data_IF_439108034178
#
_entry.id   IF_439108034178
#
_cell.length_a   1.000
_cell.length_b   1.000
_cell.length_c   1.000
_cell.angle_alpha   90.00
_cell.angle_beta   90.00
_cell.angle_gamma   90.00
#
_symmetry.space_group_name_H-M   'P 1'
#
loop_
_entity.id
_entity.type
_entity.pdbx_description
1 polymer ?
#
# COMPACT_ATOMS: atom_id res chain seq x y z
N UNK A 1 52.24 -43.85 -24.95
CA UNK A 1 50.53 -43.66 -25.66
C UNK A 1 49.92 -43.93 -24.47
N UNK A 2 49.28 -42.83 -22.88
CA UNK A 2 48.26 -43.10 -22.20
C UNK A 2 47.13 -41.88 -22.24
N UNK A 3 45.95 -42.76 -22.79
CA UNK A 3 45.01 -41.59 -22.91
C UNK A 3 44.81 -41.62 -21.28
N UNK A 4 44.55 -39.80 -21.48
CA UNK A 4 44.02 -39.16 -19.98
C UNK A 4 42.17 -39.08 -20.12
N UNK A 5 41.54 -40.32 -19.48
CA UNK A 5 39.93 -39.46 -19.35
C UNK A 5 39.38 -38.49 -18.82
N UNK A 6 39.10 -37.62 -19.63
CA UNK A 6 38.51 -36.17 -18.43
C UNK A 6 37.03 -36.92 -17.90
N UNK A 7 36.70 -36.46 -16.71
CA UNK A 7 35.90 -36.30 -15.99
C UNK A 7 34.73 -35.50 -16.31
N UNK A 8 33.74 -35.57 -16.29
CA UNK A 8 32.96 -34.34 -16.40
C UNK A 8 32.33 -34.24 -14.98
N UNK A 9 32.94 -32.81 -14.68
CA UNK A 9 32.59 -31.84 -13.50
C UNK A 9 31.19 -31.72 -13.60
N UNK A 10 30.57 -31.60 -12.07
CA UNK A 10 29.03 -31.74 -12.05
C UNK A 10 28.92 -30.16 -11.78
N UNK A 11 28.44 -29.21 -12.84
CA UNK A 11 27.82 -27.87 -12.98
C UNK A 11 26.46 -27.38 -12.28
N UNK A 12 25.78 -28.40 -12.07
CA UNK A 12 24.32 -27.88 -11.53
C UNK A 12 24.04 -27.64 -9.59
N UNK A 13 25.49 -27.49 -9.18
CA UNK A 13 24.77 -27.34 -7.92
C UNK A 13 24.77 -25.88 -7.48
N UNK A 14 25.13 -25.04 -8.14
CA UNK A 14 25.54 -23.55 -7.83
C UNK A 14 24.44 -22.55 -8.41
N UNK A 15 22.82 -22.89 -8.60
CA UNK A 15 22.04 -22.52 -9.15
C UNK A 15 20.81 -21.90 -7.99
N UNK A 16 20.70 -22.87 -6.89
CA UNK A 16 19.77 -22.85 -6.08
C UNK A 16 19.86 -22.06 -5.50
N UNK A 17 20.87 -21.43 -4.76
CA UNK A 17 21.38 -20.40 -3.36
C UNK A 17 21.09 -18.98 -3.89
N UNK A 18 21.23 -18.70 -5.56
CA UNK A 18 20.98 -17.24 -5.47
C UNK A 18 19.67 -16.44 -5.27
N UNK A 19 18.67 -17.73 -5.33
CA UNK A 19 16.86 -17.29 -5.50
C UNK A 19 16.40 -17.09 -3.63
N UNK A 20 17.39 -17.71 -3.22
CA UNK A 20 17.03 -17.64 -1.79
C UNK A 20 17.52 -16.37 -0.67
N UNK A 21 18.42 -15.89 -1.53
CA UNK A 21 19.26 -14.75 -1.06
C UNK A 21 18.37 -13.04 -0.95
N UNK A 22 18.15 -12.88 -1.89
CA UNK A 22 17.03 -11.82 -2.24
C UNK A 22 15.72 -11.79 -1.65
N UNK A 23 14.99 -12.95 -0.77
CA UNK A 23 13.91 -12.84 -0.04
C UNK A 23 14.22 -12.52 1.17
N UNK A 24 15.94 -12.95 1.63
CA UNK A 24 16.39 -11.98 3.13
C UNK A 24 16.62 -10.86 3.37
N UNK A 25 17.25 -9.84 2.58
CA UNK A 25 17.42 -8.71 2.17
C UNK A 25 15.86 -7.58 2.79
N UNK A 26 14.90 -8.04 2.38
CA UNK A 26 13.65 -7.18 3.07
C UNK A 26 13.33 -7.47 4.29
N UNK A 27 14.32 -8.07 5.09
CA UNK A 27 13.82 -8.11 7.10
C UNK A 27 14.70 -7.29 7.44
N UNK A 28 15.60 -6.66 7.30
CA UNK A 28 16.60 -5.95 8.23
C UNK A 28 16.99 -4.41 8.19
N UNK A 29 15.54 -3.96 8.38
CA UNK A 29 15.09 -2.42 8.73
C UNK A 29 14.38 -2.29 9.21
N UNK A 30 14.04 -2.78 11.14
CA UNK A 30 13.39 -2.56 12.32
C UNK A 30 13.87 -1.54 12.83
N UNK A 31 13.83 -0.15 12.28
CA UNK A 31 14.55 1.17 13.10
C UNK A 31 13.55 0.69 14.49
N UNK A 32 14.67 0.76 15.66
CA UNK A 32 14.04 1.05 16.85
C UNK A 32 13.06 1.95 16.99
N UNK A 33 11.77 2.05 17.17
CA UNK A 33 10.97 2.45 17.60
C UNK A 33 11.08 3.24 18.88
N UNK A 34 11.55 4.55 18.48
CA UNK A 34 11.85 5.86 19.48
C UNK A 34 10.28 5.67 20.92
N UNK A 35 10.42 4.93 21.84
CA UNK A 35 9.76 5.08 22.93
C UNK A 35 8.63 6.99 22.62
N UNK A 36 7.46 6.74 22.02
CA UNK A 36 6.91 7.99 22.07
C UNK A 36 6.27 8.42 23.06
N UNK A 37 6.49 9.53 24.25
CA UNK A 37 6.10 10.07 24.97
C UNK A 37 4.48 10.54 24.68
N UNK A 38 3.84 10.63 25.03
CA UNK A 38 2.25 11.12 24.82
C UNK A 38 0.93 9.81 25.28
N UNK A 39 0.29 9.74 24.40
CA UNK A 39 -1.03 8.80 24.81
C UNK A 39 -0.55 7.59 25.35
N UNK A 40 0.63 6.70 24.15
CA UNK A 40 0.86 5.87 24.45
C UNK A 40 1.31 5.07 26.01
N UNK A 41 2.20 6.71 26.69
CA UNK A 41 2.63 6.27 27.89
C UNK A 41 1.54 6.48 29.17
N UNK A 42 0.12 7.24 28.64
CA UNK A 42 -0.68 7.42 29.46
C UNK A 42 -1.65 5.77 29.30
N UNK A 43 -1.93 5.47 28.40
CA UNK A 43 -2.83 4.37 28.32
C UNK A 43 -1.79 3.21 28.93
N UNK A 44 -0.20 2.81 29.13
CA UNK A 44 0.37 2.46 29.72
C UNK A 44 0.21 2.58 31.25
N UNK A 45 -0.76 3.50 31.79
CA UNK A 45 -0.91 4.12 33.03
C UNK A 45 0.10 4.99 33.87
N UNK A 46 0.75 5.75 32.80
CA UNK A 46 1.73 6.89 32.97
C UNK A 46 1.07 7.75 33.77
N UNK A 47 -0.18 8.39 34.18
CA UNK A 47 -1.25 9.45 34.34
C UNK A 47 -1.81 8.65 35.54
N UNK A 48 -2.18 7.27 35.60
CA UNK A 48 -3.12 6.93 36.88
C UNK A 48 -2.31 7.20 38.29
N UNK A 49 -3.27 7.77 39.46
CA UNK A 49 -3.25 7.61 40.16
C UNK A 49 -3.35 7.50 41.40
N UNK A 50 -2.97 7.03 42.58
CA UNK A 50 -3.68 6.61 43.95
C UNK A 50 -3.59 7.54 44.52
N UNK A 51 -4.55 8.52 45.22
CA UNK A 51 -3.99 9.48 45.64
C UNK A 51 -4.61 9.32 47.22
N UNK A 52 -3.94 9.41 48.30
CA UNK A 52 -4.13 9.60 49.87
C UNK A 52 -4.79 10.90 50.17
N UNK A 53 -5.33 10.99 51.12
CA UNK A 53 -6.19 11.90 51.96
C UNK A 53 -5.53 13.16 52.10
N UNK A 54 -4.33 13.54 52.09
CA UNK A 54 -3.71 14.74 52.45
C UNK A 54 -2.71 14.67 51.35
N UNK A 55 -2.56 14.21 50.46
CA UNK A 55 -1.35 13.73 49.58
C UNK A 55 -1.19 13.90 47.98
N UNK A 56 -1.46 15.19 47.15
CA UNK A 56 -1.77 15.32 45.97
C UNK A 56 -0.46 15.04 45.37
N UNK A 57 -0.97 14.11 43.99
CA UNK A 57 -0.40 14.15 43.42
C UNK A 57 0.07 14.77 42.13
N UNK A 58 1.24 15.16 41.45
CA UNK A 58 1.40 15.86 40.43
C UNK A 58 2.14 15.00 39.40
N UNK A 59 1.80 14.87 38.00
CA UNK A 59 1.86 13.78 36.91
C UNK A 59 2.25 15.11 36.09
N UNK A 60 3.22 14.68 34.90
CA UNK A 60 3.20 15.08 33.74
C UNK A 60 3.22 14.46 32.13
N UNK A 61 2.93 15.17 31.55
CA UNK A 61 2.89 13.98 29.95
C UNK A 61 2.92 15.14 28.91
N UNK A 62 4.11 14.96 27.62
CA UNK A 62 4.06 15.57 26.51
C UNK A 62 2.71 15.12 26.18
N UNK A 63 2.07 15.96 25.66
CA UNK A 63 0.66 15.68 24.23
C UNK A 63 0.61 16.54 23.04
N UNK A 64 0.68 15.61 22.05
CA UNK A 64 0.35 16.50 20.72
C UNK A 64 -1.02 16.89 20.77
N UNK A 65 -1.08 18.21 19.80
CA UNK A 65 -1.86 19.08 19.39
C UNK A 65 -3.36 18.23 19.22
N UNK A 66 -4.63 18.38 20.13
CA UNK A 66 -5.39 17.05 19.68
C UNK A 66 -5.90 16.31 20.43
N UNK A 67 -4.71 15.46 20.76
CA UNK A 67 -4.69 14.59 21.85
C UNK A 67 -6.17 14.64 23.04
N UNK A 68 -6.67 13.78 23.71
CA UNK A 68 -7.88 13.98 24.41
C UNK A 68 -7.37 12.69 25.26
N UNK A 69 -7.10 13.31 26.63
CA UNK A 69 -7.31 13.13 28.02
C UNK A 69 -8.62 12.62 28.33
N UNK A 70 -9.11 11.09 28.62
CA UNK A 70 -10.43 10.98 29.56
C UNK A 70 -10.29 10.64 31.06
N UNK A 71 -10.32 11.04 32.05
CA UNK A 71 -10.11 11.34 33.30
C UNK A 71 -11.32 10.29 33.99
N UNK A 72 -11.43 9.12 34.43
CA UNK A 72 -12.04 8.48 35.59
C UNK A 72 -11.50 8.63 36.87
N UNK A 73 -11.68 9.18 37.61
CA UNK A 73 -12.05 9.72 38.78
C UNK A 73 -13.27 9.17 39.74
N UNK A 74 -12.81 8.58 41.05
CA UNK A 74 -13.55 8.18 42.37
C UNK A 74 -12.93 8.97 43.73
N UNK A 75 -13.71 9.68 43.77
CA UNK A 75 -13.51 10.58 45.40
C UNK A 75 -11.92 12.06 45.06
N UNK A 76 -11.48 11.74 43.65
CA UNK A 76 -11.17 12.80 43.37
C UNK A 76 -11.30 14.21 42.67
N UNK A 77 -10.18 15.12 42.76
CA UNK A 77 -10.37 16.26 41.60
C UNK A 77 -9.00 16.20 40.75
N UNK A 78 -9.37 16.85 39.31
CA UNK A 78 -8.40 16.43 38.88
C UNK A 78 -8.02 17.93 38.07
N UNK A 79 -6.88 18.48 38.44
CA UNK A 79 -6.60 20.05 37.77
C UNK A 79 -5.46 20.12 36.92
N UNK A 80 -6.06 20.66 35.71
CA UNK A 80 -4.22 21.41 34.91
C UNK A 80 -3.98 22.06 35.98
N UNK A 81 -2.61 22.34 36.10
CA UNK A 81 -1.70 23.14 36.57
C UNK A 81 -0.90 23.95 35.50
N UNK A 82 -0.02 23.33 34.47
CA UNK A 82 0.62 23.73 33.29
C UNK A 82 0.38 23.39 32.61
N UNK A 83 0.50 23.96 30.98
CA UNK A 83 0.83 23.30 29.54
C UNK A 83 0.47 24.67 28.49
N UNK A 84 1.40 24.29 27.62
CA UNK A 84 1.26 25.38 26.34
C UNK A 84 -0.11 25.63 26.21
N UNK A 85 -0.75 26.72 25.45
CA UNK A 85 -1.59 27.29 25.23
C UNK A 85 -3.21 26.89 26.33
N UNK A 86 -2.57 26.48 26.92
CA UNK A 86 -3.97 26.15 28.63
C UNK A 86 -3.85 26.86 29.80
N UNK A 87 -4.76 27.74 30.18
CA UNK A 87 -4.69 28.00 31.34
C UNK A 87 -4.99 27.17 32.30
N UNK A 88 -4.66 27.19 33.63
CA UNK A 88 -4.31 26.58 34.67
C UNK A 88 -6.08 26.23 35.03
N UNK A 89 -6.19 25.17 35.13
CA UNK A 89 -8.10 25.06 35.05
C UNK A 89 -8.45 23.98 36.17
N UNK A 90 -9.31 23.71 37.06
CA UNK A 90 -9.98 22.62 37.41
C UNK A 90 -10.73 22.29 36.56
N UNK A 91 -10.70 20.95 36.06
CA UNK A 91 -11.26 20.00 34.73
C UNK A 91 -12.53 19.08 35.53
N UNK A 92 -12.37 18.75 36.93
CA UNK A 92 -13.47 18.06 37.85
C UNK A 92 -13.34 17.90 38.98
N UNK A 93 -14.12 17.55 39.84
CA UNK A 93 -14.20 17.54 40.87
C UNK A 93 -15.34 16.86 41.91
N UNK A 94 -15.27 15.82 41.74
CA UNK A 94 -16.67 15.04 42.23
C UNK A 94 -16.53 13.75 42.87
N UNK A 95 -17.75 13.28 43.50
CA UNK A 95 -16.97 11.87 44.10
C UNK A 95 -17.23 10.72 42.93
N UNK A 96 -17.47 11.30 41.54
CA UNK A 96 -17.42 10.57 40.31
C UNK A 96 -17.26 11.08 39.38
N UNK A 97 -15.98 11.34 38.31
CA UNK A 97 -16.11 12.03 37.15
C UNK A 97 -15.89 11.57 35.84
N UNK A 98 -16.09 11.77 35.30
CA UNK A 98 -15.56 11.46 33.52
C UNK A 98 -15.53 12.71 32.90
N UNK A 99 -14.18 13.42 32.95
CA UNK A 99 -14.38 14.49 32.56
C UNK A 99 -13.23 14.42 31.16
N UNK A 100 -12.85 15.24 30.10
CA UNK A 100 -12.16 15.27 28.98
C UNK A 100 -11.41 16.88 29.12
N UNK A 101 -9.93 16.57 29.03
CA UNK A 101 -9.02 17.74 28.43
C UNK A 101 -8.55 17.38 26.95
N UNK A 102 -8.55 18.30 26.09
CA UNK A 102 -7.93 18.17 24.53
C UNK A 102 -6.73 18.90 24.69
N UNK A 103 -5.60 18.64 24.32
CA UNK A 103 -4.91 19.47 24.28
C UNK A 103 -4.69 20.85 22.96
N UNK A 104 -4.50 21.54 23.00
CA UNK A 104 -4.96 23.11 22.38
C UNK A 104 -3.64 23.06 21.59
N UNK A 105 -2.65 22.48 22.11
CA UNK A 105 -1.07 23.03 21.17
C UNK A 105 0.24 21.38 21.66
N UNK A 106 0.99 21.31 20.93
CA UNK A 106 2.13 20.32 21.36
C UNK A 106 2.96 21.11 22.80
N UNK A 107 3.28 20.02 23.49
CA UNK A 107 3.72 20.29 24.67
C UNK A 107 3.86 19.44 25.86
N UNK A 108 4.22 19.83 26.87
CA UNK A 108 4.21 19.14 27.94
C UNK A 108 3.30 19.43 29.32
N UNK A 109 2.33 18.89 29.31
CA UNK A 109 1.51 19.27 30.55
C UNK A 109 1.45 18.66 31.73
N UNK A 110 1.05 19.31 33.05
CA UNK A 110 1.37 18.98 33.94
C UNK A 110 -0.31 18.87 34.97
N UNK A 111 -0.75 17.43 35.52
CA UNK A 111 -1.46 17.93 35.95
C UNK A 111 -2.08 17.45 37.35
N UNK A 112 -2.81 18.01 37.98
CA UNK A 112 -2.71 17.50 39.93
C UNK A 112 -4.06 17.06 40.41
N UNK A 113 -3.98 15.92 40.79
CA UNK A 113 -4.67 14.88 41.35
C UNK A 113 -5.12 15.09 42.86
N UNK A 114 -6.08 15.27 43.44
CA UNK A 114 -6.17 15.50 44.98
C UNK A 114 -7.54 14.79 45.54
N UNK A 115 -7.58 14.28 46.57
CA UNK A 115 -8.68 13.54 46.97
C UNK A 115 -9.49 14.81 47.59
N UNK A 116 -10.67 14.21 47.39
CA UNK A 116 -12.16 15.06 48.02
C UNK A 116 -12.36 14.73 49.68
N UNK A 117 -11.87 13.72 49.95
CA UNK A 117 -12.30 12.95 51.15
C UNK A 117 -11.52 12.39 51.71
N UNK A 118 -11.79 12.02 53.01
CA UNK A 118 -10.48 11.12 54.06
C UNK A 118 -10.32 9.84 53.70
N UNK A 119 -10.58 9.23 52.54
CA UNK A 119 -11.12 8.02 52.21
C UNK A 119 -9.68 7.46 51.21
N UNK A 120 -9.41 8.54 50.82
CA UNK A 120 -8.47 8.33 49.26
C UNK A 120 -9.06 8.34 47.90
N UNK A 121 -8.40 8.60 47.23
CA UNK A 121 -8.98 8.54 45.81
C UNK A 121 -8.18 7.64 44.37
N UNK A 122 -8.88 7.22 43.25
CA UNK A 122 -8.36 6.60 42.54
C UNK A 122 -8.51 7.65 41.21
N UNK A 123 -7.51 7.83 40.28
CA UNK A 123 -7.68 8.35 39.00
C UNK A 123 -7.12 7.17 38.28
N UNK A 124 -7.72 6.94 36.63
CA UNK A 124 -7.29 6.12 35.89
C UNK A 124 -7.38 6.98 34.59
N UNK A 125 -6.92 7.40 33.96
CA UNK A 125 -6.47 8.31 32.69
C UNK A 125 -6.29 7.25 31.22
N UNK A 126 -7.41 7.60 30.14
CA UNK A 126 -6.90 7.08 29.31
C UNK A 126 -7.11 8.28 27.94
N UNK A 127 -5.91 7.97 26.87
CA UNK A 127 -5.80 8.93 25.89
C UNK A 127 -5.89 8.37 24.47
N UNK A 128 -6.63 9.32 23.79
CA UNK A 128 -7.30 8.88 22.26
C UNK A 128 -6.47 9.96 21.32
N UNK A 129 -5.88 10.03 20.96
CA UNK A 129 -4.70 10.43 19.54
C UNK A 129 -5.46 10.83 18.75
N UNK A 130 -6.13 12.26 18.14
CA UNK A 130 -6.71 12.46 16.93
C UNK A 130 -5.53 12.02 15.67
N UNK A 131 -4.70 12.92 16.36
CA UNK A 131 -3.29 12.43 14.80
C UNK A 131 -3.37 11.25 14.37
N UNK A 132 -3.19 10.15 15.78
CA UNK A 132 -3.05 8.69 15.36
C UNK A 132 -4.47 8.43 14.27
N UNK A 133 -5.54 8.31 14.86
CA UNK A 133 -6.80 8.46 13.71
C UNK A 133 -6.27 8.51 12.68
N UNK A 134 -6.05 10.15 12.53
CA UNK A 134 -6.09 10.35 11.45
C UNK A 134 -5.13 10.12 10.42
N UNK A 135 -4.08 9.49 10.87
CA UNK A 135 -2.80 8.91 10.36
C UNK A 135 -3.16 7.50 10.06
N UNK A 136 -3.73 7.00 10.81
CA UNK A 136 -4.36 5.71 10.46
C UNK A 136 -5.39 5.76 9.23
N UNK A 137 -6.60 6.55 9.40
CA UNK A 137 -7.10 6.52 8.21
C UNK A 137 -6.30 6.99 7.30
N UNK A 138 -5.67 8.11 6.63
CA UNK A 138 -4.43 8.23 6.03
C UNK A 138 -3.58 6.84 5.57
N UNK A 139 -3.01 6.29 6.15
CA UNK A 139 -2.70 5.14 5.77
C UNK A 139 -3.42 4.10 4.89
N UNK A 140 -4.19 3.61 6.14
CA UNK A 140 -5.14 3.18 5.30
C UNK A 140 -5.49 3.22 3.85
N UNK A 141 -6.22 4.50 3.89
CA UNK A 141 -6.15 4.99 2.47
C UNK A 141 -5.39 5.35 1.50
N UNK A 142 -4.07 5.21 1.80
CA UNK A 142 -3.00 5.26 0.72
C UNK A 142 -2.48 3.90 0.50
N UNK A 143 -2.61 2.66 1.45
CA UNK A 143 -2.26 1.29 1.19
C UNK A 143 -3.27 1.09 0.14
N UNK A 144 -4.91 1.36 0.37
CA UNK A 144 -5.79 0.64 -0.18
C UNK A 144 -5.44 1.46 -1.96
N UNK A 145 -5.30 2.94 -2.07
CA UNK A 145 -4.64 3.24 -3.07
C UNK A 145 -3.64 2.83 -3.67
N UNK A 146 -2.20 2.31 -3.05
CA UNK A 146 -1.35 1.50 -3.67
C UNK A 146 -1.77 0.52 -4.33
N UNK A 147 -2.75 -0.43 -4.04
CA UNK A 147 -2.93 -1.95 -3.81
C UNK A 147 -3.94 -2.02 -5.31
N UNK A 148 -4.44 -0.70 -5.43
CA UNK A 148 -5.57 -0.38 -6.60
C UNK A 148 -4.68 0.16 -7.97
N UNK A 149 -3.62 0.63 -7.64
CA UNK A 149 -2.84 1.49 -8.40
C UNK A 149 -2.21 0.41 -9.54
N UNK A 150 -1.86 -0.84 -9.50
CA UNK A 150 -1.46 -1.99 -10.57
C UNK A 150 -2.19 -3.37 -10.29
N UNK A 151 -1.96 -3.88 -11.35
CA UNK A 151 -2.36 -5.69 -11.01
C UNK A 151 -1.19 -6.38 -12.15
N UNK A 152 -1.01 -7.28 -11.65
CA UNK A 152 0.22 -7.85 -12.31
C UNK A 152 -0.54 -8.23 -13.76
N UNK A 153 0.88 -8.14 -14.34
CA UNK A 153 0.92 -8.30 -15.69
C UNK A 153 0.07 -9.41 -16.44
N UNK A 154 0.42 -10.41 -15.30
CA UNK A 154 0.41 -11.82 -16.36
C UNK A 154 -1.02 -12.31 -15.85
N UNK A 155 -1.73 -11.35 -15.35
CA UNK A 155 -3.34 -11.74 -15.27
C UNK A 155 -4.02 -11.30 -16.70
N UNK A 156 -3.03 -11.11 -17.58
CA UNK A 156 -3.77 -10.87 -18.82
C UNK A 156 -3.30 -10.83 -20.23
N UNK A 157 -4.19 -12.03 -20.93
CA UNK A 157 -4.07 -12.38 -22.26
C UNK A 157 -2.95 -11.99 -23.46
N UNK A 158 -3.51 -11.03 -23.37
CA UNK A 158 -2.76 -10.02 -24.56
C UNK A 158 -0.71 -9.83 -23.65
N UNK A 159 -0.55 -10.14 -22.41
CA UNK A 159 0.58 -10.35 -22.11
C UNK A 159 0.83 -11.80 -21.72
N UNK A 160 0.85 -12.87 -22.24
CA UNK A 160 0.93 -14.00 -22.32
C UNK A 160 2.52 -14.79 -22.69
N UNK A 161 3.32 -15.62 -22.17
CA UNK A 161 4.88 -15.48 -22.32
C UNK A 161 5.22 -14.80 -23.23
N UNK A 162 5.75 -14.14 -23.23
CA UNK A 162 6.92 -13.32 -24.10
C UNK A 162 7.63 -13.78 -24.70
N UNK A 163 8.38 -14.69 -25.73
CA UNK A 163 9.59 -14.94 -25.62
C UNK A 163 10.71 -14.69 -24.77
N UNK A 164 11.31 -15.38 -24.27
CA UNK A 164 12.65 -14.79 -23.42
C UNK A 164 13.48 -13.96 -24.30
N UNK A 165 14.17 -13.12 -24.00
CA UNK A 165 15.03 -12.69 -25.04
C UNK A 165 16.18 -13.16 -24.94
N UNK A 166 17.04 -13.46 -23.63
CA UNK A 166 17.55 -14.61 -23.57
C UNK A 166 17.18 -15.89 -22.94
N UNK A 167 17.30 -17.08 -22.99
CA UNK A 167 17.18 -18.02 -22.00
C UNK A 167 17.81 -18.39 -20.69
N UNK A 168 19.15 -17.57 -20.94
CA UNK A 168 19.92 -17.38 -19.49
C UNK A 168 19.50 -16.35 -18.72
N UNK A 169 18.53 -15.59 -19.15
CA UNK A 169 17.63 -14.32 -17.71
C UNK A 169 16.35 -14.46 -18.05
N UNK A 170 15.72 -15.54 -17.29
CA UNK A 170 14.34 -15.92 -17.28
C UNK A 170 13.24 -15.33 -16.38
N UNK A 171 14.20 -14.32 -15.50
CA UNK A 171 13.45 -13.48 -14.47
C UNK A 171 13.52 -12.28 -15.01
N UNK A 172 12.18 -11.41 -15.14
CA UNK A 172 12.52 -10.03 -15.43
C UNK A 172 12.05 -9.08 -14.18
N UNK A 173 12.87 -8.13 -13.93
CA UNK A 173 12.84 -7.31 -12.90
C UNK A 173 12.48 -5.34 -13.95
N UNK A 174 12.14 -4.97 -12.95
CA UNK A 174 12.12 -3.34 -13.28
C UNK A 174 12.20 -2.92 -11.69
N UNK A 175 12.90 -1.74 -12.32
CA UNK A 175 13.10 -0.61 -11.06
C UNK A 175 12.83 0.39 -11.29
N UNK A 176 12.17 1.18 -10.57
CA UNK A 176 11.80 2.85 -10.40
C UNK A 176 12.57 3.59 -9.76
N UNK A 177 13.31 4.26 -10.23
CA UNK A 177 14.21 5.83 -9.73
C UNK A 177 13.01 6.69 -9.34
N UNK A 178 13.32 7.43 -8.21
CA UNK A 178 12.85 8.33 -7.87
C UNK A 178 14.06 9.79 -8.07
N UNK A 179 13.10 11.09 -7.87
CA UNK A 179 14.16 12.34 -7.97
C UNK A 179 15.42 12.72 -6.97
N UNK A 180 15.11 11.93 -5.93
CA UNK A 180 16.43 11.57 -4.91
C UNK A 180 17.28 10.33 -5.13
N UNK A 181 17.38 9.77 -6.66
CA UNK A 181 17.98 8.66 -6.61
C UNK A 181 17.99 7.74 -6.32
N UNK A 182 16.51 7.02 -5.05
CA UNK A 182 16.31 6.08 -4.68
C UNK A 182 15.72 4.82 -5.74
N UNK A 183 15.93 3.80 -5.05
CA UNK A 183 14.22 2.99 -5.49
C UNK A 183 13.50 3.18 -4.98
N UNK A 184 12.37 3.53 -5.83
CA UNK A 184 11.01 4.30 -5.17
C UNK A 184 9.86 2.97 -5.70
N UNK A 185 10.24 1.97 -7.18
CA UNK A 185 9.76 0.96 -7.06
C UNK A 185 10.38 -0.47 -7.57
N UNK A 186 10.05 -1.31 -7.16
CA UNK A 186 11.03 -2.66 -7.40
C UNK A 186 9.93 -3.78 -7.98
N UNK A 187 9.89 -4.28 -8.90
CA UNK A 187 9.19 -5.29 -9.29
C UNK A 187 9.75 -6.44 -9.56
N UNK A 188 9.56 -7.57 -9.91
CA UNK A 188 10.01 -8.95 -10.27
C UNK A 188 8.91 -9.71 -10.92
N UNK A 189 9.05 -10.56 -12.09
CA UNK A 189 8.19 -11.48 -12.31
C UNK A 189 8.59 -12.78 -12.87
N UNK A 190 8.19 -13.66 -12.62
CA UNK A 190 8.52 -15.10 -13.28
C UNK A 190 7.16 -15.94 -13.35
N UNK A 191 7.51 -16.93 -14.54
CA UNK A 191 6.73 -18.02 -14.52
C UNK A 191 7.84 -19.51 -14.70
N UNK A 192 6.75 -20.80 -14.68
CA UNK A 192 7.52 -21.77 -14.15
C UNK A 192 7.61 -22.19 -15.67
N UNK A 193 7.17 -21.96 -16.75
CA UNK A 193 6.95 -22.06 -17.94
C UNK A 193 8.44 -21.30 -18.39
N UNK A 194 8.88 -20.37 -18.09
CA UNK A 194 10.05 -19.48 -18.69
C UNK A 194 11.17 -20.03 -17.79
N UNK A 195 10.83 -20.82 -16.12
CA UNK A 195 12.18 -21.26 -15.75
C UNK A 195 12.65 -22.69 -16.29
N UNK A 196 11.25 -23.40 -17.17
CA UNK A 196 11.44 -24.43 -17.63
C UNK A 196 12.27 -24.45 -19.13
N UNK A 197 11.97 -23.51 -19.81
CA UNK A 197 12.57 -23.12 -21.19
C UNK A 197 13.84 -22.38 -20.83
N UNK A 198 13.97 -21.91 -20.05
CA UNK A 198 15.50 -21.51 -20.03
C UNK A 198 16.55 -22.51 -19.69
N UNK A 199 16.16 -23.35 -18.92
CA UNK A 199 16.73 -24.44 -18.44
C UNK A 199 16.94 -25.06 -19.46
N UNK A 200 15.85 -25.65 -20.51
CA UNK A 200 16.28 -26.38 -21.65
C UNK A 200 16.96 -25.65 -22.86
N UNK A 201 17.23 -24.20 -22.78
CA UNK A 201 18.07 -23.51 -23.80
C UNK A 201 16.61 -23.12 -24.39
N UNK A 202 15.39 -23.08 -24.50
CA UNK A 202 14.50 -22.65 -25.56
C UNK A 202 14.46 -21.29 -25.11
N UNK A 203 14.27 -20.25 -26.55
CA UNK A 203 13.59 -19.31 -26.15
C UNK A 203 11.68 -18.85 -26.28
N UNK A 204 11.27 -19.85 -26.48
CA UNK A 204 9.89 -20.24 -26.38
C UNK A 204 9.21 -20.58 -25.10
N UNK A 205 8.57 -19.93 -24.02
CA UNK A 205 8.06 -20.73 -22.82
C UNK A 205 7.17 -21.64 -23.64
N UNK A 206 6.86 -22.79 -23.13
CA UNK A 206 5.53 -23.82 -23.52
C UNK A 206 4.78 -24.21 -21.99
N UNK A 207 3.80 -23.65 -21.62
CA UNK A 207 3.04 -23.94 -20.77
C UNK A 207 2.73 -25.15 -20.86
N UNK A 208 2.42 -25.58 -19.28
CA UNK A 208 1.55 -26.95 -19.70
C UNK A 208 -0.28 -26.35 -19.62
N UNK A 209 -0.85 -27.38 -19.17
CA UNK A 209 -2.59 -27.09 -19.21
C UNK A 209 -2.84 -25.80 -17.99
N UNK A 210 -1.74 -25.85 -16.88
CA UNK A 210 -1.52 -24.77 -15.80
C UNK A 210 -0.13 -24.60 -16.20
N UNK A 211 0.00 -23.05 -16.08
CA UNK A 211 1.39 -22.38 -15.27
C UNK A 211 1.30 -21.70 -14.50
N UNK A 212 2.48 -21.90 -13.50
CA UNK A 212 2.34 -21.19 -12.53
C UNK A 212 3.48 -19.71 -12.37
N UNK A 213 3.12 -18.95 -11.62
CA UNK A 213 4.10 -17.42 -11.68
C UNK A 213 4.03 -17.10 -10.34
N UNK A 214 5.16 -16.31 -10.38
CA UNK A 214 5.32 -15.22 -9.09
C UNK A 214 5.48 -13.83 -9.64
N UNK A 215 5.09 -13.16 -8.95
CA UNK A 215 5.45 -11.35 -9.02
C UNK A 215 5.35 -10.53 -7.78
N UNK A 216 6.40 -9.65 -7.72
CA UNK A 216 6.67 -9.17 -6.31
C UNK A 216 7.45 -7.79 -6.85
N UNK A 217 6.27 -6.86 -5.76
CA UNK A 217 6.39 -5.43 -5.92
C UNK A 217 6.62 -4.65 -4.68
N UNK A 218 7.48 -4.18 -4.76
CA UNK A 218 7.95 -3.31 -3.45
C UNK A 218 7.69 -1.91 -3.72
N UNK A 219 7.52 -0.84 -3.31
CA UNK A 219 6.89 0.35 -3.29
C UNK A 219 7.78 0.97 -1.75
N UNK A 220 8.86 2.14 -2.05
CA UNK A 220 8.76 2.92 -1.20
C UNK A 220 7.72 4.83 -1.44
N UNK A 221 7.77 4.95 -0.47
CA UNK A 221 6.91 6.45 -0.83
C UNK A 221 6.95 7.28 0.22
N UNK A 222 7.54 8.98 0.18
CA UNK A 222 7.81 10.10 0.76
C UNK A 222 6.46 10.69 0.43
N UNK A 223 5.90 11.32 1.40
CA UNK A 223 4.86 12.43 1.36
C UNK A 223 5.21 13.33 2.40
N UNK A 224 5.26 14.96 1.81
CA UNK A 224 5.46 16.07 2.42
C UNK A 224 4.19 16.70 2.37
N UNK A 225 3.63 16.56 3.51
CA UNK A 225 2.15 17.31 3.87
C UNK A 225 2.69 18.72 4.71
N UNK A 226 1.94 20.04 3.91
CA UNK A 226 2.27 21.20 4.86
C UNK A 226 1.06 20.79 5.42
N UNK A 227 1.98 21.13 6.96
CA UNK A 227 1.23 21.22 8.50
C UNK A 227 1.30 19.23 9.37
N UNK A 228 1.93 18.54 8.38
CA UNK A 228 1.28 17.13 9.01
C UNK A 228 3.38 16.70 9.76
N UNK A 229 3.91 17.40 9.04
CA UNK A 229 5.57 16.59 8.60
C UNK A 229 5.66 15.76 7.27
N UNK A 230 6.90 15.27 7.37
CA UNK A 230 7.25 13.81 6.60
C UNK A 230 6.67 12.92 7.07
N UNK A 231 6.00 12.12 5.90
CA UNK A 231 5.69 10.83 5.91
C UNK A 231 6.13 9.62 5.61
N UNK A 232 6.87 9.02 5.72
CA UNK A 232 7.38 7.50 4.57
C UNK A 232 7.20 6.83 5.35
N UNK A 233 7.39 5.45 3.99
CA UNK A 233 6.49 4.94 4.09
C UNK A 233 7.15 2.95 2.64
N UNK A 234 6.90 2.01 3.30
CA UNK A 234 7.17 1.17 2.43
C UNK A 234 5.76 0.38 2.02
N UNK A 235 5.69 -0.21 1.12
CA UNK A 235 4.55 -1.28 0.90
C UNK A 235 5.12 -2.20 -0.28
N UNK A 236 5.29 -3.69 0.48
CA UNK A 236 6.02 -4.78 -0.66
C UNK A 236 4.34 -5.76 -0.63
N UNK A 237 3.97 -6.06 -1.97
CA UNK A 237 3.28 -7.12 -2.27
C UNK A 237 3.99 -8.21 -3.22
N UNK A 238 3.27 -9.62 -2.89
CA UNK A 238 3.22 -10.39 -3.09
C UNK A 238 2.55 -11.29 -3.82
N UNK A 239 2.70 -11.67 -4.96
CA UNK A 239 1.33 -12.23 -6.26
C UNK A 239 1.95 -13.91 -6.24
N UNK A 240 0.96 -14.71 -5.99
CA UNK A 240 1.56 -16.51 -6.43
C UNK A 240 0.08 -16.52 -7.22
N UNK A 241 -0.15 -16.91 -8.17
CA UNK A 241 -0.92 -17.41 -9.17
C UNK A 241 -0.82 -18.69 -10.36
N UNK A 242 -1.78 -18.83 -10.71
CA UNK A 242 -1.74 -20.01 -11.77
C UNK A 242 -2.71 -19.65 -12.94
N UNK A 243 -2.65 -19.80 -13.92
CA UNK A 243 -2.74 -19.71 -15.43
C UNK A 243 -3.40 -21.07 -16.15
N UNK A 244 -4.70 -20.65 -17.15
CA UNK A 244 -4.65 -21.48 -17.93
C UNK A 244 -5.73 -21.17 -18.71
N UNK A 245 -4.97 -21.69 -20.30
CA UNK A 245 -6.19 -21.24 -21.14
C UNK A 245 -7.32 -22.35 -21.78
N UNK A 246 -8.46 -21.33 -21.89
CA UNK A 246 -9.50 -22.49 -21.81
C UNK A 246 -9.90 -22.54 -23.50
N UNK A 247 -8.74 -22.22 -24.78
CA UNK A 247 -8.95 -21.73 -25.84
C UNK A 247 -8.41 -20.80 -26.09
N UNK A 248 -8.08 -20.02 -27.41
CA UNK A 248 -7.26 -19.29 -27.67
C UNK A 248 -7.44 -17.60 -26.79
N UNK A 249 -8.76 -17.79 -26.76
CA UNK A 249 -9.06 -16.61 -26.66
C UNK A 249 -9.53 -15.69 -24.78
N UNK A 250 -9.55 -17.32 -24.01
CA UNK A 250 -10.16 -16.93 -22.52
C UNK A 250 -8.60 -17.77 -21.88
N UNK A 251 -8.36 -16.64 -20.67
CA UNK A 251 -7.69 -17.02 -19.88
C UNK A 251 -8.02 -17.05 -18.55
N UNK A 252 -8.12 -17.91 -17.73
CA UNK A 252 -8.58 -18.35 -16.76
C UNK A 252 -7.39 -18.81 -15.53
N UNK A 253 -7.92 -17.88 -14.41
CA UNK A 253 -6.49 -18.36 -13.43
C UNK A 253 -7.04 -18.15 -12.54
N UNK A 254 -6.40 -18.47 -11.09
CA UNK A 254 -6.39 -18.29 -9.89
C UNK A 254 -4.96 -17.56 -9.30
N UNK A 255 -5.41 -16.25 -8.08
CA UNK A 255 -4.22 -15.38 -7.23
C UNK A 255 -4.63 -15.56 -6.50
N UNK A 256 -3.19 -15.52 -5.32
CA UNK A 256 -2.79 -15.14 -3.91
C UNK A 256 -2.34 -14.35 -4.10
N UNK A 257 -2.31 -13.23 -3.25
CA UNK A 257 -0.97 -11.95 -2.96
C UNK A 257 -1.49 -11.75 -1.49
N UNK A 258 -0.19 -11.43 -1.28
CA UNK A 258 0.52 -11.17 0.25
C UNK A 258 0.67 -9.63 0.56
N UNK A 259 0.29 -9.15 1.19
CA UNK A 259 0.82 -7.68 1.11
C UNK A 259 1.00 -7.38 2.88
N UNK A 260 1.89 -6.36 2.50
CA UNK A 260 2.36 -5.39 3.99
C UNK A 260 3.02 -4.38 4.05
N UNK A 261 2.52 -3.27 4.66
CA UNK A 261 3.29 -2.02 4.32
C UNK A 261 3.28 -1.37 6.29
N UNK A 262 3.98 -0.72 5.75
CA UNK A 262 5.04 0.12 7.07
C UNK A 262 5.14 1.54 6.65
N UNK A 263 4.60 2.53 7.38
CA UNK A 263 4.56 3.97 7.25
C UNK A 263 5.10 4.75 8.75
N UNK A 264 5.97 5.33 8.57
CA UNK A 264 6.66 6.46 9.64
C UNK A 264 6.65 7.43 9.43
N UNK A 265 5.84 8.72 10.73
CA UNK A 265 5.39 9.48 10.47
C UNK A 265 6.64 11.16 11.14
N UNK A 266 7.10 11.93 11.09
CA UNK A 266 7.79 12.80 11.77
C UNK A 266 6.69 13.14 12.91
N UNK A 267 6.98 13.43 13.94
CA UNK A 267 6.95 13.97 14.95
C UNK A 267 5.95 12.87 15.88
N UNK A 268 6.19 12.32 16.78
CA UNK A 268 5.69 11.58 17.81
C UNK A 268 4.20 10.74 17.65
N UNK A 269 4.66 10.60 16.55
CA UNK A 269 2.82 10.02 15.84
C UNK A 269 3.48 8.51 15.59
N UNK A 270 2.91 7.10 16.44
CA UNK A 270 3.61 5.93 16.20
C UNK A 270 2.98 5.29 14.62
N UNK A 271 4.14 4.65 14.49
CA UNK A 271 4.15 3.79 13.16
C UNK A 271 3.18 3.08 13.04
N UNK A 272 2.89 3.10 11.87
CA UNK A 272 1.53 2.82 11.31
C UNK A 272 1.61 1.11 10.69
N UNK A 273 1.71 -0.01 11.14
CA UNK A 273 1.79 -1.42 10.48
C UNK A 273 0.29 -1.95 9.86
N UNK A 274 0.54 -2.50 8.71
CA UNK A 274 -0.78 -2.98 8.10
C UNK A 274 -0.01 -4.42 7.61
N UNK A 275 -0.19 -6.01 7.52
CA UNK A 275 -0.38 -6.94 6.40
C UNK A 275 -1.40 -7.23 6.31
N UNK A 276 -1.74 -8.08 5.07
CA UNK A 276 -2.84 -8.89 4.85
C UNK A 276 -2.75 -10.19 3.44
N UNK A 277 -3.57 -10.72 3.04
CA UNK A 277 -3.54 -11.58 1.81
C UNK A 277 -5.47 -11.42 1.54
N UNK A 278 -5.38 -12.00 0.30
CA UNK A 278 -6.38 -11.79 -0.83
C UNK A 278 -6.13 -13.54 -1.74
N UNK A 279 -7.04 -14.18 -2.01
CA UNK A 279 -7.03 -14.95 -2.65
C UNK A 279 -8.29 -14.51 -3.69
N UNK A 280 -8.52 -15.20 -4.77
CA UNK A 280 -9.50 -15.25 -6.10
C UNK A 280 -9.69 -15.61 -7.12
N UNK A 281 -10.60 -15.65 -8.32
CA UNK A 281 -10.39 -15.78 -9.42
C UNK A 281 -9.77 -14.61 -10.20
N UNK A 282 -9.45 -15.13 -11.62
CA UNK A 282 -9.69 -14.15 -12.38
C UNK A 282 -9.38 -14.40 -13.87
N UNK A 283 -9.87 -13.46 -14.59
CA UNK A 283 -10.14 -14.08 -16.41
C UNK A 283 -9.89 -12.64 -17.10
N UNK A 284 -9.17 -13.28 -18.30
CA UNK A 284 -8.73 -12.59 -19.32
C UNK A 284 -9.38 -12.91 -20.53
N UNK A 285 -9.80 -12.32 -21.27
CA UNK A 285 -10.27 -13.03 -22.84
C UNK A 285 -10.52 -11.62 -23.83
N UNK A 286 -10.56 -11.94 -25.00
CA UNK A 286 -10.76 -11.64 -26.14
C UNK A 286 -11.69 -11.36 -26.39
N UNK A 287 -12.62 -10.42 -26.35
CA UNK A 287 -13.96 -10.39 -26.74
C UNK A 287 -14.34 -9.62 -28.05
N UNK A 288 -13.16 -9.05 -28.83
CA UNK A 288 -13.31 -8.92 -29.85
C UNK A 288 -12.17 -8.67 -30.66
N UNK A 289 -11.92 -8.53 -31.86
CA UNK A 289 -10.40 -8.58 -32.39
C UNK A 289 -10.11 -6.95 -31.83
N UNK A 290 -8.83 -6.65 -31.16
CA UNK A 290 -7.87 -6.02 -30.85
C UNK A 290 -9.00 -5.16 -29.51
N UNK A 291 -9.73 -6.36 -28.86
CA UNK A 291 -10.34 -5.71 -27.35
C UNK A 291 -10.72 -6.50 -26.71
N UNK A 292 -9.75 -6.42 -25.69
CA UNK A 292 -9.45 -7.74 -24.53
C UNK A 292 -10.32 -7.21 -23.30
N UNK A 293 -11.00 -8.44 -22.25
CA UNK A 293 -12.19 -8.15 -20.83
C UNK A 293 -10.97 -8.59 -19.73
N UNK A 294 -10.48 -8.10 -18.85
CA UNK A 294 -9.31 -8.42 -17.84
C UNK A 294 -10.67 -8.15 -16.41
N UNK A 295 -10.82 -9.28 -15.90
CA UNK A 295 -11.71 -9.05 -14.62
C UNK A 295 -10.99 -10.03 -13.55
N UNK A 296 -11.24 -9.66 -12.46
CA UNK A 296 -10.38 -10.36 -11.04
C UNK A 296 -11.66 -9.95 -9.64
N UNK A 297 -12.10 -10.88 -9.36
CA UNK A 297 -12.29 -10.99 -7.72
C UNK A 297 -11.74 -11.71 -6.96
N UNK A 298 -11.88 -11.22 -5.71
CA UNK A 298 -10.91 -11.74 -4.65
C UNK A 298 -10.50 -11.68 -3.04
N UNK A 299 -10.91 -12.01 -2.00
CA UNK A 299 -11.74 -12.02 -0.53
C UNK A 299 -10.04 -12.36 0.31
N UNK A 300 -10.47 -11.94 1.49
CA UNK A 300 -9.11 -12.04 1.88
C UNK A 300 -9.34 -11.41 3.71
N UNK A 301 -8.38 -11.39 4.40
CA UNK A 301 -8.45 -10.40 5.79
C UNK A 301 -6.68 -9.62 5.23
N UNK A 302 -7.26 -8.41 6.41
CA UNK A 302 -6.02 -7.77 6.53
C UNK A 302 -6.20 -7.24 7.79
N UNK A 303 -4.82 -7.30 8.71
CA UNK A 303 -4.57 -6.72 10.22
C UNK A 303 -3.49 -5.25 9.83
N UNK A 304 -4.26 -4.32 10.88
CA UNK A 304 -3.83 -3.19 10.73
C UNK A 304 -3.26 -3.14 12.32
N UNK A 305 -1.80 -2.65 13.10
CA UNK A 305 -1.67 -2.60 14.13
C UNK A 305 -1.30 -0.93 13.79
N UNK A 306 -1.39 -0.45 15.28
CA UNK A 306 -0.96 1.17 15.50
C UNK A 306 0.52 0.75 16.77
N UNK A 307 1.98 0.77 16.28
CA UNK A 307 2.11 1.15 17.35
C UNK A 307 2.08 1.63 18.05
N UNK A 308 1.89 1.21 19.82
CA UNK A 308 1.69 2.14 20.85
C UNK A 308 0.05 1.85 20.98
N UNK A 309 -1.35 1.49 20.54
CA UNK A 309 -2.13 1.38 20.93
C UNK A 309 -3.12 0.15 21.42
N UNK A 310 -3.72 0.41 21.98
CA UNK A 310 -4.22 -1.29 22.23
C UNK A 310 -5.75 -0.72 20.91
N UNK A 311 -5.33 -0.49 20.03
CA UNK A 311 -5.87 -0.52 18.89
C UNK A 311 -6.23 -2.17 18.45
N UNK A 312 -7.32 -2.91 18.71
CA UNK A 312 -7.17 -4.31 18.81
C UNK A 312 -6.40 -4.83 17.31
N UNK A 313 -5.56 -5.67 17.16
CA UNK A 313 -4.95 -6.28 16.17
C UNK A 313 -6.13 -7.41 15.42
N UNK A 314 -7.44 -6.71 15.66
CA UNK A 314 -8.18 -7.66 14.68
C UNK A 314 -8.49 -7.46 13.18
N UNK A 315 -7.94 -8.95 12.94
CA UNK A 315 -8.37 -9.28 11.50
C UNK A 315 -9.54 -8.87 11.05
N UNK A 316 -9.07 -7.63 9.98
CA UNK A 316 -10.61 -7.50 9.22
C UNK A 316 -10.66 -8.13 7.85
N UNK A 317 -11.97 -8.16 7.43
CA UNK A 317 -12.23 -8.68 6.36
C UNK A 317 -12.17 -8.24 5.08
N UNK A 318 -11.43 -8.64 4.15
CA UNK A 318 -11.00 -7.32 2.64
C UNK A 318 -11.76 -8.38 1.68
N UNK A 319 -12.29 -7.47 0.68
CA UNK A 319 -13.00 -7.20 -0.36
C UNK A 319 -12.31 -6.81 -1.57
N UNK A 320 -12.35 -7.73 -2.93
CA UNK A 320 -11.48 -6.54 -4.50
C UNK A 320 -12.77 -6.71 -5.33
N UNK A 321 -13.07 -6.17 -6.58
CA UNK A 321 -13.16 -6.76 -7.31
C UNK A 321 -12.40 -5.60 -8.57
N UNK A 322 -12.63 -6.11 -9.42
CA UNK A 322 -11.82 -5.45 -10.37
C UNK A 322 -12.18 -5.75 -12.02
N UNK A 323 -12.74 -4.75 -12.85
CA UNK A 323 -12.76 -4.82 -14.32
C UNK A 323 -12.03 -3.85 -14.89
N UNK A 324 -11.56 -4.67 -16.15
CA UNK A 324 -10.98 -3.33 -17.12
C UNK A 324 -11.23 -3.97 -18.68
N UNK A 325 -11.93 -3.29 -19.58
CA UNK A 325 -11.51 -3.18 -20.96
C UNK A 325 -10.77 -2.05 -21.55
N UNK A 326 -9.76 -2.74 -22.13
CA UNK A 326 -8.88 -2.45 -23.04
C UNK A 326 -9.18 -2.69 -24.83
N UNK A 327 -8.95 -1.62 -25.84
CA UNK A 327 -9.20 -1.61 -26.53
C UNK A 327 -7.36 -1.09 -27.40
N UNK A 328 -7.38 -2.43 -28.48
CA UNK A 328 -5.80 -1.70 -29.14
C UNK A 328 -6.22 -1.60 -30.60
N UNK A 329 -6.03 -0.51 -31.42
CA UNK A 329 -5.98 -0.30 -32.58
C UNK A 329 -4.67 0.35 -33.48
N UNK A 330 -4.28 -0.25 -34.26
CA UNK A 330 -3.10 0.55 -35.21
C UNK A 330 -3.43 1.45 -35.80
N UNK A 331 -3.35 2.64 -36.00
CA UNK A 331 -3.77 3.28 -36.79
C UNK A 331 -2.30 4.21 -37.69
N UNK A 332 -2.09 4.26 -38.94
CA UNK A 332 -0.84 5.15 -39.47
C UNK A 332 0.02 4.78 -38.68
N UNK A 333 0.72 3.21 -38.40
CA UNK A 333 1.59 3.06 -36.88
C UNK A 333 1.87 3.37 -35.63
N UNK A 334 0.66 4.42 -35.73
CA UNK A 334 0.44 4.35 -33.58
C UNK A 334 -0.41 3.27 -33.32
N UNK A 335 -0.17 3.02 -32.19
CA UNK A 335 -1.09 2.10 -31.31
C UNK A 335 -2.00 3.16 -30.47
N UNK A 336 -3.48 2.76 -30.78
CA UNK A 336 -4.03 3.81 -29.81
C UNK A 336 -4.70 2.64 -28.86
N UNK A 337 -4.91 2.61 -27.77
CA UNK A 337 -5.20 1.91 -26.74
C UNK A 337 -6.22 2.40 -25.54
N UNK A 338 -7.46 2.76 -25.88
CA UNK A 338 -8.64 3.29 -25.10
C UNK A 338 -8.98 2.03 -24.46
N UNK A 339 -9.01 2.38 -22.88
CA UNK A 339 -9.13 1.69 -21.62
C UNK A 339 -10.51 2.34 -20.96
N UNK A 340 -11.28 1.57 -20.29
CA UNK A 340 -12.24 1.41 -19.30
C UNK A 340 -12.00 1.08 -18.04
N UNK A 341 -12.19 1.11 -16.80
CA UNK A 341 -11.72 0.29 -15.57
C UNK A 341 -12.63 0.61 -14.55
N UNK A 342 -13.05 -0.26 -14.25
CA UNK A 342 -13.31 -0.02 -12.45
C UNK A 342 -12.79 -1.20 -11.64
N UNK A 343 -12.69 -0.19 -10.37
CA UNK A 343 -11.99 -1.45 -8.99
C UNK A 343 -12.48 -0.83 -7.72
N UNK A 344 -13.04 -1.65 -7.01
CA UNK A 344 -13.02 -1.61 -5.62
C UNK A 344 -12.69 -2.47 -5.08
N UNK A 345 -12.09 -1.93 -3.93
CA UNK A 345 -11.53 -2.54 -2.28
C UNK A 345 -12.77 -2.04 -1.17
N UNK A 346 -12.71 -2.86 -0.64
CA UNK A 346 -13.41 -2.81 1.10
C UNK A 346 -12.67 -3.45 1.99
N UNK A 347 -12.31 -2.69 3.11
CA UNK A 347 -12.30 -3.66 4.08
C UNK A 347 -13.41 -3.12 5.45
N UNK A 348 -13.46 -4.05 6.07
CA UNK A 348 -14.34 -4.52 7.30
C UNK A 348 -13.79 -4.08 8.31
N UNK A 349 -13.80 -3.01 8.75
CA UNK A 349 -13.15 -2.71 10.25
C UNK A 349 -14.33 -2.51 11.39
N UNK A 350 -13.10 -3.30 12.21
CA UNK A 350 -14.60 -3.78 13.51
C UNK A 350 -14.09 -2.29 14.42
N UNK A 351 -15.80 -1.55 15.12
CA UNK A 351 -15.18 -0.65 15.63
C UNK A 351 -15.52 -1.24 17.16
N UNK A 352 -13.65 -0.89 17.88
CA UNK A 352 -13.42 -1.62 19.55
C UNK A 352 -14.33 -1.14 20.61
N UNK A 353 -15.22 -0.19 20.40
CA UNK A 353 -15.74 0.46 21.44
C UNK A 353 -17.61 -0.35 21.37
N UNK A 354 -18.17 -0.84 20.33
CA UNK A 354 -19.57 -1.13 19.43
C UNK A 354 -19.47 -2.82 19.06
N UNK A 355 -18.19 -3.14 18.62
CA UNK A 355 -18.12 -4.44 18.05
C UNK A 355 -18.80 -4.33 16.83
N UNK A 356 -19.76 -3.13 16.34
CA UNK A 356 -19.68 -3.35 15.06
C UNK A 356 -19.00 -3.12 13.93
N UNK A 357 -19.65 -3.61 13.23
CA UNK A 357 -18.21 -4.04 12.18
C UNK A 357 -18.68 -2.11 10.96
N UNK A 358 -17.77 -2.07 10.75
CA UNK A 358 -18.05 -0.13 9.43
C UNK A 358 -17.16 -0.99 8.02
N UNK A 359 -17.81 -1.22 7.27
CA UNK A 359 -17.40 -1.62 5.95
C UNK A 359 -16.58 0.01 5.69
N UNK A 360 -15.32 0.35 5.32
CA UNK A 360 -14.80 1.28 4.57
C UNK A 360 -13.98 0.74 3.20
N UNK A 361 -14.79 1.13 1.81
CA UNK A 361 -15.08 0.77 0.68
C UNK A 361 -14.59 2.21 0.26
N UNK A 362 -13.32 2.06 -1.01
CA UNK A 362 -12.88 3.06 -1.80
C UNK A 362 -13.27 2.17 -3.14
N UNK A 363 -13.53 2.86 -4.15
CA UNK A 363 -13.74 2.22 -5.57
C UNK A 363 -12.91 3.70 -6.85
N UNK A 364 -13.03 3.88 -7.99
CA UNK A 364 -12.59 4.64 -9.01
C UNK A 364 -13.30 3.61 -10.21
N UNK A 365 -13.96 4.30 -11.12
CA UNK A 365 -13.64 4.26 -12.70
C UNK A 365 -12.99 5.04 -13.24
N UNK A 366 -11.91 4.72 -13.83
CA UNK A 366 -10.78 5.46 -14.79
C UNK A 366 -11.26 4.92 -16.90
N UNK A 367 -11.11 5.84 -17.34
CA UNK A 367 -11.03 5.99 -18.58
C UNK A 367 -10.27 7.06 -19.34
N UNK A 368 -8.70 5.93 -19.42
CA UNK A 368 -7.60 6.37 -19.77
C UNK A 368 -6.98 5.75 -21.05
N UNK A 369 -7.30 6.14 -22.40
CA UNK A 369 -6.85 6.12 -24.01
C UNK A 369 -5.40 6.59 -23.69
N UNK A 370 -4.70 5.48 -24.43
CA UNK A 370 -3.29 6.19 -24.34
C UNK A 370 -2.97 5.93 -25.96
N UNK A 371 -1.73 6.18 -26.68
CA UNK A 371 -1.49 6.57 -27.73
C UNK A 371 0.16 6.34 -27.85
N UNK A 372 0.49 5.03 -28.94
CA UNK A 372 2.33 5.19 -28.72
C UNK A 372 2.68 4.62 -30.41
N UNK A 373 4.15 4.90 -30.08
CA UNK A 373 4.25 4.44 -31.38
C UNK A 373 6.26 4.36 -31.06
N UNK A 374 6.51 3.24 -32.04
CA UNK A 374 7.52 2.55 -32.16
C UNK A 374 8.43 3.18 -32.66
N UNK A 375 9.62 3.52 -32.91
CA UNK A 375 10.33 3.79 -33.85
C UNK A 375 11.70 3.30 -34.06
N UNK A 376 12.02 2.17 -35.03
CA UNK A 376 13.59 1.84 -34.77
C UNK A 376 14.52 2.40 -34.82
N UNK A 377 15.33 2.47 -34.25
CA UNK A 377 16.70 3.80 -34.18
C UNK A 377 18.19 2.69 -34.86
N UNK A 378 17.79 1.66 -35.17
CA UNK A 378 18.84 0.62 -35.74
C UNK A 378 18.30 -0.81 -35.78
N UNK A 379 18.65 -1.94 -36.08
CA UNK A 379 18.29 -3.21 -35.73
C UNK A 379 18.33 -3.99 -34.64
N UNK A 380 18.92 -3.53 -33.53
CA UNK A 380 19.01 -3.90 -32.29
C UNK A 380 18.10 -3.34 -30.86
N UNK A 381 17.82 -1.60 -31.50
CA UNK A 381 17.46 -0.57 -30.64
C UNK A 381 16.08 -0.15 -31.10
N UNK A 382 14.86 0.49 -30.53
CA UNK A 382 14.17 1.65 -30.54
C UNK A 382 13.72 2.58 -29.72
N UNK A 383 12.59 3.49 -30.30
CA UNK A 383 12.14 4.23 -28.94
C UNK A 383 10.78 4.40 -29.51
N UNK A 384 10.06 4.52 -27.84
CA UNK A 384 8.88 4.60 -27.78
C UNK A 384 8.42 5.67 -27.35
N UNK A 385 7.93 6.84 -27.89
CA UNK A 385 7.03 7.66 -26.66
C UNK A 385 5.77 7.42 -26.39
N UNK A 386 4.98 7.33 -25.55
CA UNK A 386 4.19 7.36 -25.39
C UNK A 386 3.21 9.13 -25.06
N UNK A 387 1.82 8.22 -25.04
CA UNK A 387 1.04 9.46 -24.05
C UNK A 387 -0.71 8.77 -23.84
N UNK A 388 -1.02 9.53 -23.10
CA UNK A 388 -2.58 8.76 -21.83
C UNK A 388 -2.91 10.23 -21.58
N UNK A 389 -3.93 10.48 -21.33
CA UNK A 389 -5.00 11.58 -21.43
C UNK A 389 -6.27 11.15 -20.84
N UNK A 390 -6.79 11.02 -19.72
CA UNK A 390 -8.10 10.65 -19.26
C UNK A 390 -8.56 11.07 -17.65
N UNK A 391 -9.57 10.46 -17.12
CA UNK A 391 -10.17 10.87 -16.10
C UNK A 391 -10.75 9.77 -15.62
N UNK A 392 -10.58 10.03 -13.89
CA UNK A 392 -11.12 9.49 -13.21
C UNK A 392 -12.02 10.04 -12.25
N UNK A 393 -13.18 8.95 -11.59
CA UNK A 393 -14.18 9.26 -10.66
C UNK A 393 -13.90 8.70 -9.54
N UNK A 394 -13.33 8.66 -8.60
CA UNK A 394 -13.27 7.81 -6.75
C UNK A 394 -15.08 8.13 -6.58
N UNK A 395 -15.13 6.56 -5.55
CA UNK A 395 -15.89 6.51 -4.98
C UNK A 395 -15.73 6.02 -3.28
N UNK A 396 -16.49 6.88 -2.42
CA UNK A 396 -16.02 6.30 -1.31
C UNK A 396 -17.49 5.67 -0.28
N UNK A 397 -17.16 4.44 0.57
CA UNK A 397 -18.21 4.58 1.46
C UNK A 397 -19.27 3.71 0.88
N UNK A 398 -18.61 2.68 -0.26
CA UNK A 398 -20.03 2.21 -1.09
C UNK A 398 -20.18 1.14 0.12
N UNK A 399 -21.52 1.43 1.24
CA UNK A 399 -22.66 0.58 1.73
C UNK A 399 -23.32 0.10 0.72
N UNK A 400 -23.46 -0.37 -0.74
CA UNK A 400 -24.09 -0.77 -1.39
C UNK A 400 -24.37 -2.20 -1.65
N UNK A 401 -24.15 -2.51 -0.36
CA UNK A 401 -24.08 -3.93 0.19
C UNK A 401 -25.73 -3.82 0.75
N UNK A 402 -26.34 -2.89 1.42
CA UNK A 402 -27.20 -2.60 2.43
C UNK A 402 -27.88 -1.71 1.28
N UNK A 403 -29.08 -2.55 1.03
CA UNK A 403 -30.27 -1.89 0.21
C UNK A 403 -30.88 -0.73 0.74
N UNK A 404 -30.75 -0.08 2.07
CA UNK A 404 -30.84 0.73 2.67
C UNK A 404 -30.83 2.23 2.13
N UNK A 405 -29.15 1.95 1.91
CA UNK A 405 -28.59 3.10 1.14
C UNK A 405 -28.28 3.57 -0.58
N UNK A 406 -29.19 4.58 -0.64
CA UNK A 406 -29.83 4.86 -2.23
C UNK A 406 -28.55 5.56 -2.51
N UNK A 407 -27.63 5.99 -2.14
CA UNK A 407 -27.05 6.77 -2.73
C UNK A 407 -25.58 6.62 -2.82
N UNK A 408 -24.77 6.23 -4.39
CA UNK A 408 -23.41 6.54 -4.31
C UNK A 408 -22.83 8.03 -4.10
N UNK A 409 -22.34 8.33 -3.43
CA UNK A 409 -21.58 9.58 -3.54
C UNK A 409 -20.21 9.74 -4.44
N UNK A 410 -20.45 10.27 -5.72
CA UNK A 410 -18.79 10.31 -6.10
C UNK A 410 -18.18 11.31 -5.30
N UNK A 411 -16.94 10.88 -5.44
CA UNK A 411 -16.06 11.87 -4.82
C UNK A 411 -16.13 13.20 -6.48
N UNK A 412 -14.83 13.67 -6.09
CA UNK A 412 -14.35 14.54 -7.43
C UNK A 412 -13.55 13.93 -8.56
N UNK A 413 -14.09 14.52 -9.85
CA UNK A 413 -13.85 13.83 -10.86
C UNK A 413 -12.04 14.62 -11.27
N UNK A 414 -11.28 13.61 -11.33
CA UNK A 414 -9.73 13.91 -11.59
C UNK A 414 -9.61 13.48 -12.81
N UNK A 415 -9.00 14.46 -13.39
CA UNK A 415 -8.19 14.81 -14.77
C UNK A 415 -6.63 13.71 -14.61
N UNK A 416 -6.10 13.29 -15.66
CA UNK A 416 -4.62 12.54 -15.43
C UNK A 416 -4.24 12.59 -16.93
N UNK A 417 -3.21 13.27 -16.75
CA UNK A 417 -2.39 13.37 -18.09
C UNK A 417 -1.02 12.70 -17.85
N UNK A 418 -0.51 11.79 -18.70
CA UNK A 418 0.95 11.30 -19.08
C UNK A 418 1.61 11.31 -19.75
N UNK A 419 2.73 11.75 -20.13
CA UNK A 419 3.30 11.35 -21.00
C UNK A 419 5.33 10.52 -21.24
N UNK A 420 5.39 9.80 -21.76
CA UNK A 420 6.81 9.15 -21.56
C UNK A 420 7.46 8.95 -22.98
N UNK A 421 8.53 8.45 -22.47
CA UNK A 421 9.83 7.83 -23.83
C UNK A 421 10.37 6.82 -22.98
N UNK A 422 10.24 5.79 -24.05
CA UNK A 422 10.73 4.19 -23.91
C UNK A 422 12.11 4.22 -25.07
N UNK A 423 13.22 4.21 -24.51
CA UNK A 423 14.08 3.49 -25.30
C UNK A 423 14.73 2.15 -24.37
N UNK A 424 14.51 0.98 -25.68
CA UNK A 424 14.26 -0.48 -25.97
C UNK A 424 15.62 -1.05 -26.80
N UNK A 425 16.20 -2.48 -25.93
CA UNK A 425 17.32 -3.31 -26.69
C UNK A 425 16.45 -4.86 -26.75
N UNK A 426 17.20 -5.47 -28.08
CA UNK A 426 16.12 -6.26 -28.56
C UNK A 426 16.36 -7.55 -27.24
N UNK A 427 17.57 -7.43 -26.35
CA UNK A 427 17.73 -8.23 -25.62
C UNK A 427 17.08 -8.37 -24.37
N UNK A 428 15.71 -7.30 -24.54
CA UNK A 428 14.72 -7.05 -23.23
C UNK A 428 14.81 -5.70 -22.31
N UNK A 429 16.77 -5.28 -22.73
CA UNK A 429 16.98 -4.23 -21.37
C UNK A 429 15.93 -2.99 -22.19
N UNK A 430 15.22 -2.17 -21.32
CA UNK A 430 15.09 -0.95 -21.32
C UNK A 430 14.93 0.03 -20.29
N UNK A 431 14.95 1.38 -20.74
CA UNK A 431 14.54 2.63 -19.86
C UNK A 431 13.20 3.88 -20.45
N UNK A 432 12.87 3.60 -19.53
CA UNK A 432 11.80 4.99 -20.03
C UNK A 432 11.70 5.77 -18.90
N UNK A 433 11.65 6.89 -19.68
CA UNK A 433 11.07 8.28 -18.74
C UNK A 433 9.70 8.61 -18.71
N UNK A 434 9.31 9.20 -17.67
CA UNK A 434 7.51 9.49 -17.93
C UNK A 434 7.18 9.83 -16.74
N UNK A 435 6.35 11.26 -17.30
CA UNK A 435 5.89 12.55 -16.79
C UNK A 435 4.54 12.73 -16.51
N UNK A 436 3.99 12.92 -15.92
CA UNK A 436 2.29 12.45 -15.27
C UNK A 436 1.68 13.61 -14.29
N UNK A 437 0.84 14.32 -14.55
CA UNK A 437 0.14 15.44 -13.65
C UNK A 437 -1.29 14.91 -13.32
N UNK A 438 -2.19 14.75 -12.03
CA UNK A 438 -3.13 14.28 -11.75
C UNK A 438 -3.82 15.65 -11.04
N UNK A 439 -4.72 16.14 -11.63
CA UNK A 439 -5.56 17.17 -10.94
C UNK A 439 -7.12 16.66 -10.55
N UNK A 440 -7.80 17.34 -9.23
CA UNK A 440 -9.00 17.32 -8.92
C UNK A 440 -9.72 18.67 -9.75
N UNK A 441 -10.98 18.17 -9.66
CA UNK A 441 -11.89 19.56 -10.51
C UNK A 441 -12.55 20.37 -9.66
N UNK A 442 -12.58 19.96 -8.45
CA UNK A 442 -13.46 20.89 -7.27
C UNK A 442 -12.31 21.58 -6.54
N UNK A 443 -11.12 21.36 -6.71
CA UNK A 443 -9.99 21.98 -5.56
C UNK A 443 -8.97 22.38 -6.24
N UNK A 444 -8.60 23.59 -6.27
CA UNK A 444 -7.50 23.92 -7.28
C UNK A 444 -6.12 24.02 -6.70
N UNK A 445 -6.26 23.72 -5.68
CA UNK A 445 -4.69 23.59 -4.85
C UNK A 445 -4.78 21.86 -5.00
N UNK A 446 -4.99 21.56 -5.16
CA UNK A 446 -3.88 19.68 -5.75
C UNK A 446 -3.54 19.27 -6.84
N UNK A 447 -2.46 19.82 -7.43
CA UNK A 447 -1.75 19.18 -8.51
C UNK A 447 -0.99 18.32 -8.31
N UNK A 448 -0.94 16.89 -8.24
CA UNK A 448 -0.05 16.21 -8.11
C UNK A 448 0.98 15.86 -9.19
N UNK A 449 2.09 16.28 -9.48
CA UNK A 449 3.00 16.16 -10.72
C UNK A 449 3.69 14.65 -10.11
N UNK A 450 4.06 13.75 -11.21
CA UNK A 450 4.30 12.47 -10.76
C UNK A 450 5.97 12.15 -11.87
N UNK A 451 7.34 11.92 -11.74
CA UNK A 451 8.55 11.82 -12.58
C UNK A 451 8.73 10.15 -12.18
N UNK A 452 8.81 9.80 -13.38
CA UNK A 452 9.22 7.89 -13.34
C UNK A 452 10.24 7.98 -14.07
N UNK A 453 11.34 7.33 -13.70
CA UNK A 453 12.51 6.25 -14.39
C UNK A 453 12.38 5.06 -14.24
N UNK A 454 12.42 4.55 -14.99
CA UNK A 454 12.33 2.83 -15.24
C UNK A 454 13.34 2.31 -15.94
N UNK A 455 13.63 0.83 -15.46
CA UNK A 455 14.82 0.65 -16.20
C UNK A 455 14.37 -0.90 -15.84
N UNK A 456 14.13 -1.45 -16.74
CA UNK A 456 13.59 -2.96 -17.24
C UNK A 456 15.19 -3.59 -17.59
N UNK A 457 15.72 -4.80 -16.58
CA UNK A 457 16.62 -5.57 -16.85
C UNK A 457 16.48 -7.02 -16.81
N UNK A 458 16.50 -7.53 -17.89
CA UNK A 458 16.67 -8.92 -18.05
C UNK A 458 17.23 -9.35 -17.17
N UNK A 459 17.07 -10.18 -15.73
CA UNK A 459 18.28 -11.03 -14.91
C UNK A 459 18.20 -12.32 -15.28
N UNK A 460 19.91 -12.61 -15.12
CA UNK A 460 20.33 -14.18 -15.31
C UNK A 460 21.69 -14.19 -15.43
N UNK A 461 22.03 -14.88 -15.89
CA UNK A 461 23.86 -15.45 -15.89
C UNK A 461 24.07 -14.32 -17.16
#
# INVERSE_FOLDING_TARGET
MQSRKRIPGNRNAAHVTLAMTLVAIAQATAGAALATEGCPAVNAGALNADVGANAPVARQVALGQGDQLSFAAYGASVALVSGPGAPASLIGGSSAITETFTAPVNGTYSFRFAAIDASGASVAVSCTSTRTEAANAAFLERRKGLLNAREPDRLRIDRAPTPIANPDKPLSSTVVMGDDGRAKDVEFSVSLSEITAATNGSKKPQPGLVDFWLEGRMQNYEETSLGAGATGGNLGVLYFGTRSMVGPDIMLGALAQLDRGVESYEYDTPTMAAKGWMFGPYMSMKVASGVTFDGRAAWGETENAVASSEIDDSLTARRLVRGKLTGTRDVSGWKVAPSVGVVYIEDAVRDGGTGATKAAGTGKVEVLPEISKRFAVDDATFIEPRAAVGAFVGFDNWQALNPAVTAVQPTDVNLKAEAGVAYGVKDGSSVAATGGVESGTTSAATQNWTGRLQFNVPLGK
#
